data_IF_796721824827
#
_entry.id   IF_796721824827
#
_cell.length_a   1.000
_cell.length_b   1.000
_cell.length_c   1.000
_cell.angle_alpha   90.00
_cell.angle_beta   90.00
_cell.angle_gamma   90.00
#
_symmetry.space_group_name_H-M   'P 1'
#
loop_
_entity.id
_entity.type
_entity.pdbx_description
1 polymer ?
#
# COMPACT_ATOMS: atom_id res chain seq x y z
N UNK A 1 -76.20 4.10 8.89
CA UNK A 1 -74.73 4.33 10.12
C UNK A 1 -73.82 3.69 8.86
N UNK A 2 -72.73 4.32 8.46
CA UNK A 2 -71.30 4.19 8.49
C UNK A 2 -71.12 3.60 6.67
N UNK A 3 -71.35 4.12 5.63
CA UNK A 3 -70.93 4.39 4.43
C UNK A 3 -68.99 3.76 4.48
N UNK A 4 -68.17 3.08 3.44
CA UNK A 4 -67.05 3.14 3.59
C UNK A 4 -65.99 1.81 2.58
N UNK A 5 -66.72 2.43 1.67
CA UNK A 5 -66.45 1.56 0.27
C UNK A 5 -64.81 2.35 -0.05
N UNK A 6 -64.24 1.38 0.01
CA UNK A 6 -62.78 2.10 -0.18
C UNK A 6 -62.15 2.67 -1.86
N UNK A 7 -62.00 4.10 -1.87
CA UNK A 7 -61.78 4.12 -3.24
C UNK A 7 -60.22 3.36 -3.66
N UNK A 8 -60.51 3.01 -5.21
CA UNK A 8 -59.59 2.50 -6.15
C UNK A 8 -58.95 4.20 -5.85
N UNK A 9 -57.38 3.96 -5.35
CA UNK A 9 -56.41 4.76 -5.46
C UNK A 9 -56.32 4.67 -6.92
N UNK A 10 -55.97 6.03 -7.75
CA UNK A 10 -56.11 5.82 -9.17
C UNK A 10 -54.58 5.64 -10.21
N UNK A 11 -54.36 4.65 -10.46
CA UNK A 11 -52.89 4.42 -11.14
C UNK A 11 -52.91 5.25 -12.55
N UNK A 12 -52.54 6.70 -12.02
CA UNK A 12 -52.71 7.52 -13.39
C UNK A 12 -51.49 8.85 -12.59
N UNK A 13 -50.50 8.88 -12.69
CA UNK A 13 -49.25 9.70 -13.26
C UNK A 13 -48.83 9.56 -13.77
N UNK A 14 -48.93 10.35 -15.23
CA UNK A 14 -48.63 10.56 -16.32
C UNK A 14 -47.98 12.28 -16.00
N UNK A 15 -48.29 12.89 -14.89
CA UNK A 15 -47.94 14.22 -14.71
C UNK A 15 -45.93 14.00 -14.13
N UNK A 16 -45.77 14.92 -15.16
CA UNK A 16 -43.79 14.74 -14.44
C UNK A 16 -43.78 15.19 -13.64
N UNK A 17 -43.60 14.17 -11.86
CA UNK A 17 -42.88 14.80 -10.71
C UNK A 17 -42.40 15.98 -10.20
N UNK A 18 -43.03 17.04 -10.01
CA UNK A 18 -42.11 17.95 -9.54
C UNK A 18 -40.38 17.95 -8.56
N UNK A 19 -39.66 18.89 -8.87
CA UNK A 19 -38.26 18.92 -8.81
C UNK A 19 -38.46 18.63 -7.00
N UNK A 20 -39.57 19.24 -6.38
CA UNK A 20 -39.05 18.63 -4.88
C UNK A 20 -39.91 17.25 -4.45
N UNK A 21 -40.99 16.97 -5.29
CA UNK A 21 -41.32 15.39 -5.19
C UNK A 21 -40.28 14.28 -5.52
N UNK A 22 -39.28 14.96 -6.28
CA UNK A 22 -37.62 13.84 -6.76
C UNK A 22 -37.08 13.93 -5.61
N UNK A 23 -36.88 14.72 -4.44
CA UNK A 23 -35.97 14.60 -3.35
C UNK A 23 -36.17 13.90 -2.33
N UNK A 24 -34.67 12.92 -2.43
CA UNK A 24 -34.81 11.52 -1.57
C UNK A 24 -35.17 10.06 -2.14
N UNK A 25 -34.78 8.64 -1.73
CA UNK A 25 -34.98 7.72 -2.73
C UNK A 25 -36.93 7.38 -2.97
N UNK A 26 -37.63 8.21 -2.50
CA UNK A 26 -39.17 8.30 -3.07
C UNK A 26 -38.44 8.41 -4.24
N UNK A 27 -38.60 9.85 -4.06
CA UNK A 27 -39.22 10.40 -5.81
C UNK A 27 -38.02 10.21 -6.70
N UNK A 28 -36.62 9.62 -6.43
CA UNK A 28 -35.54 8.87 -7.33
C UNK A 28 -36.54 7.80 -8.03
N UNK A 29 -36.94 6.02 -6.77
CA UNK A 29 -37.66 5.51 -7.37
C UNK A 29 -38.61 5.43 -8.34
N UNK A 30 -39.31 6.68 -8.06
CA UNK A 30 -40.51 6.49 -9.04
C UNK A 30 -39.96 7.33 -10.46
N UNK A 31 -38.71 8.06 -10.58
CA UNK A 31 -38.61 9.00 -11.32
C UNK A 31 -37.82 7.01 -12.30
N UNK A 32 -36.72 6.63 -11.60
CA UNK A 32 -36.07 5.27 -12.12
C UNK A 32 -36.93 4.51 -13.10
N UNK A 33 -38.38 4.28 -12.08
CA UNK A 33 -39.04 3.36 -12.54
C UNK A 33 -40.35 3.85 -14.09
N UNK A 34 -40.22 5.27 -14.11
CA UNK A 34 -40.86 6.05 -15.26
C UNK A 34 -39.54 5.86 -16.40
N UNK A 35 -38.07 6.22 -16.04
CA UNK A 35 -37.15 5.62 -16.93
C UNK A 35 -36.88 4.19 -17.58
N UNK A 36 -36.76 3.61 -16.63
CA UNK A 36 -37.22 1.96 -16.78
C UNK A 36 -38.18 1.54 -17.57
N UNK A 37 -39.42 2.07 -17.68
CA UNK A 37 -40.63 1.64 -18.70
C UNK A 37 -40.06 2.28 -19.92
N UNK A 38 -39.76 3.44 -20.15
CA UNK A 38 -39.60 4.12 -21.36
C UNK A 38 -38.23 3.01 -21.80
N UNK A 39 -37.03 2.92 -21.73
CA UNK A 39 -36.01 1.89 -22.02
C UNK A 39 -36.85 0.25 -22.51
N UNK A 40 -37.05 -0.01 -21.67
CA UNK A 40 -38.13 -1.28 -21.97
C UNK A 40 -38.94 -0.69 -23.07
N UNK A 41 -39.50 0.34 -24.00
CA UNK A 41 -40.56 0.23 -24.31
C UNK A 41 -42.05 0.08 -24.21
N UNK A 42 -42.08 0.06 -22.70
CA UNK A 42 -43.42 0.38 -22.17
C UNK A 42 -44.20 2.13 -22.58
N UNK A 43 -45.34 1.71 -22.38
CA UNK A 43 -46.06 3.03 -22.82
C UNK A 43 -46.14 3.85 -21.19
N UNK A 44 -45.52 3.04 -20.30
CA UNK A 44 -45.80 3.80 -19.16
C UNK A 44 -44.66 3.50 -17.73
N UNK A 45 -45.03 4.34 -16.84
CA UNK A 45 -43.77 3.34 -16.04
C UNK A 45 -43.41 1.99 -15.40
N UNK A 46 -42.61 1.32 -14.97
CA UNK A 46 -42.55 -0.13 -15.05
C UNK A 46 -42.99 -0.57 -14.02
N UNK A 47 -44.25 -1.60 -13.83
CA UNK A 47 -45.31 -1.57 -13.05
C UNK A 47 -44.32 -1.97 -11.53
N UNK A 48 -44.84 -1.23 -9.96
CA UNK A 48 -44.57 -1.83 -9.16
C UNK A 48 -45.08 -3.16 -8.39
N UNK A 49 -45.60 -3.95 -9.32
CA UNK A 49 -45.80 -5.64 -9.34
C UNK A 49 -44.93 -6.16 -9.67
N UNK A 50 -44.19 -5.90 -11.20
CA UNK A 50 -43.18 -6.82 -11.95
C UNK A 50 -41.57 -6.16 -10.88
N UNK A 51 -41.23 -5.15 -10.58
CA UNK A 51 -40.72 -4.56 -9.78
C UNK A 51 -40.59 -5.53 -8.75
N UNK A 52 -41.53 -5.85 -7.64
CA UNK A 52 -41.37 -6.44 -6.39
C UNK A 52 -41.10 -7.57 -6.67
N UNK A 53 -41.98 -8.60 -7.71
CA UNK A 53 -41.76 -10.08 -8.43
C UNK A 53 -40.25 -9.84 -8.96
N UNK A 54 -39.45 -9.30 -9.63
CA UNK A 54 -38.32 -9.29 -10.16
C UNK A 54 -37.08 -9.42 -8.72
N UNK A 55 -37.20 -9.05 -7.58
CA UNK A 55 -36.59 -8.84 -6.37
C UNK A 55 -36.98 -9.94 -5.35
N UNK A 56 -37.82 -10.87 -5.41
CA UNK A 56 -38.52 -11.28 -4.70
C UNK A 56 -39.13 -11.23 -3.91
N UNK A 57 -39.52 -9.62 -3.37
CA UNK A 57 -40.88 -9.38 -2.48
C UNK A 57 -42.03 -8.71 -2.96
N UNK A 58 -42.97 -8.34 -1.67
CA UNK A 58 -44.22 -8.67 -2.31
C UNK A 58 -44.24 -7.19 -2.84
N UNK A 59 -45.57 -6.53 -3.75
CA UNK A 59 -46.02 -5.71 -4.21
C UNK A 59 -45.92 -4.39 -2.59
N UNK A 60 -46.67 -4.64 -1.70
CA UNK A 60 -46.75 -3.88 -0.50
C UNK A 60 -45.62 -3.28 -0.11
N UNK A 61 -44.33 -4.34 -0.23
CA UNK A 61 -43.13 -4.20 0.26
C UNK A 61 -42.50 -3.04 -0.51
N UNK A 62 -42.37 -2.73 -1.84
CA UNK A 62 -41.94 -2.02 -2.59
C UNK A 62 -42.54 -0.88 -2.87
N UNK A 63 -44.18 -0.81 -2.57
CA UNK A 63 -45.06 0.32 -2.63
C UNK A 63 -44.50 1.33 -1.05
N UNK A 64 -44.23 0.96 -0.07
CA UNK A 64 -43.72 1.22 0.92
C UNK A 64 -42.36 1.85 0.75
N UNK A 65 -41.51 0.92 0.30
CA UNK A 65 -40.43 1.17 0.09
C UNK A 65 -40.06 2.96 -1.08
N UNK A 66 -40.86 2.95 -1.85
CA UNK A 66 -41.90 4.37 -2.72
C UNK A 66 -41.91 5.44 -1.84
N UNK A 67 -43.01 5.02 -0.94
CA UNK A 67 -43.19 6.14 -0.11
C UNK A 67 -42.64 6.24 1.22
N UNK A 68 -41.19 5.92 1.25
CA UNK A 68 -40.37 6.75 1.96
C UNK A 68 -40.07 5.47 3.47
N UNK A 69 -40.23 4.68 3.40
CA UNK A 69 -40.13 3.36 4.57
C UNK A 69 -38.95 3.16 4.08
N UNK A 70 -37.76 2.98 5.31
CA UNK A 70 -36.20 2.68 4.88
C UNK A 70 -36.30 1.12 5.47
N UNK A 71 -36.98 0.01 4.89
CA UNK A 71 -36.47 -1.29 5.53
C UNK A 71 -35.54 -1.87 5.26
N UNK A 72 -35.53 -2.47 6.83
CA UNK A 72 -33.69 -3.17 6.41
C UNK A 72 -33.61 -4.39 5.24
N UNK A 73 -32.86 -3.66 4.16
CA UNK A 73 -32.37 -4.32 2.80
C UNK A 73 -31.09 -4.88 3.11
N UNK A 74 -30.92 -6.08 2.29
CA UNK A 74 -29.49 -6.63 1.99
C UNK A 74 -29.17 -5.64 0.54
N UNK A 75 -27.95 -6.17 0.45
CA UNK A 75 -27.27 -5.60 -1.10
C UNK A 75 -27.88 -6.48 -2.38
N UNK A 76 -28.61 -7.63 -2.13
CA UNK A 76 -28.56 -9.00 -3.45
C UNK A 76 -29.88 -8.10 -3.38
N UNK A 77 -31.27 -7.36 -2.47
CA UNK A 77 -32.11 -6.76 -3.21
C UNK A 77 -31.47 -5.39 -3.79
N UNK A 78 -30.68 -4.56 -3.59
CA UNK A 78 -30.45 -3.60 -3.96
C UNK A 78 -29.42 -3.83 -5.13
N UNK A 79 -29.28 -4.83 -5.25
CA UNK A 79 -28.34 -4.89 -6.52
C UNK A 79 -29.45 -5.50 -7.58
N UNK A 80 -30.29 -6.16 -6.99
CA UNK A 80 -31.59 -6.69 -8.35
C UNK A 80 -32.32 -5.53 -8.24
N UNK A 81 -32.29 -4.77 -7.55
CA UNK A 81 -33.47 -3.52 -7.92
C UNK A 81 -32.86 -2.53 -8.59
N UNK A 82 -31.70 -2.17 -8.83
CA UNK A 82 -30.78 -1.69 -9.62
C UNK A 82 -30.69 -2.14 -11.13
N UNK A 83 -30.77 -3.52 -11.39
CA UNK A 83 -30.58 -4.13 -12.62
C UNK A 83 -31.98 -4.17 -13.10
N UNK A 84 -33.26 -3.93 -12.08
CA UNK A 84 -34.12 -4.36 -12.89
C UNK A 84 -34.97 -2.83 -12.89
N UNK A 85 -34.70 -2.12 -12.50
CA UNK A 85 -34.37 -0.53 -12.83
C UNK A 85 -33.49 0.01 -14.06
N UNK A 86 -32.56 -1.11 -14.43
CA UNK A 86 -31.87 -0.41 -15.37
C UNK A 86 -31.01 0.80 -15.17
N UNK A 87 -30.45 0.97 -13.81
CA UNK A 87 -29.59 1.84 -13.10
C UNK A 87 -28.51 1.94 -13.69
N UNK A 88 -27.57 3.45 -14.13
CA UNK A 88 -26.35 3.17 -14.34
C UNK A 88 -26.13 3.58 -12.78
N UNK A 89 -24.33 3.44 -13.09
CA UNK A 89 -23.81 3.47 -12.02
C UNK A 89 -23.70 4.15 -11.02
N UNK A 90 -24.56 5.71 -10.87
CA UNK A 90 -24.52 6.92 -9.88
C UNK A 90 -25.64 6.75 -9.49
N UNK A 91 -26.69 6.42 -9.99
CA UNK A 91 -28.26 5.72 -9.57
C UNK A 91 -27.83 4.95 -8.47
N UNK A 92 -27.77 3.13 -9.17
CA UNK A 92 -26.64 2.73 -8.07
C UNK A 92 -26.55 2.58 -7.01
N UNK A 93 -25.54 3.84 -7.11
CA UNK A 93 -24.64 4.59 -5.53
C UNK A 93 -25.78 5.26 -4.66
N UNK A 94 -26.31 6.49 -5.77
CA UNK A 94 -27.63 6.70 -4.70
C UNK A 94 -28.61 5.70 -4.04
N UNK A 95 -29.01 4.49 -4.53
CA UNK A 95 -29.94 3.92 -4.09
C UNK A 95 -29.09 2.99 -2.85
N UNK A 96 -27.88 3.11 -2.66
CA UNK A 96 -27.81 2.03 -2.21
C UNK A 96 -27.10 3.38 -0.79
N UNK A 97 -26.51 4.24 -1.07
CA UNK A 97 -26.55 5.29 0.04
C UNK A 97 -27.24 5.64 0.97
N UNK A 98 -28.91 5.80 -0.08
CA UNK A 98 -29.90 6.05 0.38
C UNK A 98 -30.66 5.05 1.36
N UNK A 99 -30.36 3.72 1.27
CA UNK A 99 -31.02 2.58 2.06
C UNK A 99 -30.13 1.72 2.65
N UNK A 100 -29.13 1.45 2.82
CA UNK A 100 -27.68 1.23 3.40
C UNK A 100 -27.25 2.94 3.88
N UNK A 101 -27.60 2.75 5.77
CA UNK A 101 -27.33 3.90 6.28
C UNK A 101 -25.84 4.14 6.29
N UNK A 102 -24.98 5.09 5.17
CA UNK A 102 -24.30 5.37 4.85
C UNK A 102 -22.81 4.56 4.24
N UNK A 103 -23.00 3.46 4.19
CA UNK A 103 -22.31 2.54 3.44
C UNK A 103 -21.89 2.40 2.21
N UNK A 104 -20.84 3.31 2.03
CA UNK A 104 -20.56 2.87 0.84
C UNK A 104 -20.01 1.99 0.42
N UNK A 105 -20.65 0.77 -0.43
CA UNK A 105 -20.45 -0.06 -0.14
C UNK A 105 -20.25 -0.39 -1.66
N UNK A 106 -18.91 -1.30 -2.19
CA UNK A 106 -18.79 -1.31 -3.36
C UNK A 106 -19.42 -1.61 -4.40
N UNK A 107 -20.20 -0.66 -5.84
CA UNK A 107 -20.91 -0.84 -6.83
C UNK A 107 -20.33 -1.88 -7.61
N UNK A 108 -20.44 -3.22 -8.25
CA UNK A 108 -20.14 -4.27 -8.99
C UNK A 108 -19.16 -3.20 -10.14
N UNK A 109 -17.51 -4.56 -10.02
CA UNK A 109 -16.55 -3.30 -10.75
C UNK A 109 -17.30 -3.76 -12.54
N UNK A 110 -18.06 -4.10 -13.12
CA UNK A 110 -18.69 -4.07 -14.44
C UNK A 110 -18.50 -2.49 -14.94
N UNK A 111 -18.26 -1.28 -14.53
CA UNK A 111 -18.27 -0.05 -15.14
C UNK A 111 -16.58 0.29 -14.90
N UNK A 112 -15.87 -0.36 -14.79
CA UNK A 112 -14.27 -0.05 -15.63
C UNK A 112 -14.07 0.02 -16.85
N UNK A 113 -14.80 1.00 -17.83
CA UNK A 113 -15.15 1.20 -18.80
C UNK A 113 -12.90 1.58 -19.20
N UNK A 114 -12.56 1.10 -20.43
CA UNK A 114 -11.30 1.66 -21.09
C UNK A 114 -10.95 2.84 -20.87
N UNK A 115 -12.07 3.34 -20.95
CA UNK A 115 -11.93 5.02 -21.05
C UNK A 115 -11.52 6.07 -19.35
N UNK A 116 -12.48 4.70 -18.42
CA UNK A 116 -11.67 5.46 -17.30
C UNK A 116 -10.62 5.19 -16.60
N UNK A 117 -9.88 3.78 -17.14
CA UNK A 117 -8.35 3.75 -16.63
C UNK A 117 -7.54 4.74 -17.45
N UNK A 118 -7.93 4.88 -18.71
CA UNK A 118 -7.32 5.59 -19.22
C UNK A 118 -7.06 7.23 -18.69
N UNK A 119 -8.15 8.11 -18.24
CA UNK A 119 -8.19 8.80 -17.65
C UNK A 119 -7.39 9.05 -16.62
N UNK A 120 -7.60 7.46 -15.85
CA UNK A 120 -6.83 7.58 -14.18
C UNK A 120 -5.39 7.25 -14.45
N UNK A 121 -4.90 6.66 -15.88
CA UNK A 121 -3.18 6.83 -16.21
C UNK A 121 -3.19 8.19 -16.39
N UNK A 122 -3.69 9.21 -17.53
CA UNK A 122 -3.14 10.21 -17.16
C UNK A 122 -3.40 11.24 -16.00
N UNK A 123 -3.49 10.58 -14.85
CA UNK A 123 -3.95 11.64 -13.82
C UNK A 123 -2.55 11.19 -13.22
N UNK A 124 -1.81 10.04 -13.03
CA UNK A 124 -1.12 9.28 -12.42
C UNK A 124 0.24 10.27 -13.13
N UNK A 125 0.54 10.21 -14.68
CA UNK A 125 1.50 10.55 -15.68
C UNK A 125 1.89 11.87 -15.01
N UNK A 126 0.12 13.06 -14.50
CA UNK A 126 0.62 13.85 -14.22
C UNK A 126 1.17 14.28 -12.87
N UNK A 127 1.40 13.54 -12.09
CA UNK A 127 2.60 13.79 -11.02
C UNK A 127 3.86 13.23 -11.01
N UNK A 128 4.36 13.42 -11.85
CA UNK A 128 5.74 13.82 -11.50
C UNK A 128 6.02 14.83 -11.19
N UNK A 129 7.19 14.93 -10.38
CA UNK A 129 8.32 13.35 -10.45
C UNK A 129 7.73 12.06 -9.48
N UNK A 130 6.45 12.94 -9.03
CA UNK A 130 6.12 11.97 -7.64
C UNK A 130 6.20 10.60 -8.40
N UNK A 131 6.67 9.55 -7.33
CA UNK A 131 6.01 7.88 -7.89
C UNK A 131 4.45 7.89 -7.72
N UNK A 132 3.89 7.36 -8.21
CA UNK A 132 1.93 6.78 -8.61
C UNK A 132 1.99 5.84 -9.04
N UNK A 133 1.16 5.31 -8.44
CA UNK A 133 0.43 3.74 -8.84
C UNK A 133 -0.98 3.64 -8.56
N UNK A 134 -2.15 2.63 -9.49
CA UNK A 134 -3.49 2.38 -9.61
C UNK A 134 -3.24 0.59 -8.93
N UNK A 135 -3.95 0.46 -7.72
CA UNK A 135 -4.31 -0.93 -7.59
C UNK A 135 -5.91 -1.04 -7.17
N UNK A 136 -6.18 -2.18 -7.70
CA UNK A 136 -7.46 -2.72 -7.45
C UNK A 136 -7.60 -3.23 -6.17
N UNK A 137 -9.29 -3.32 -5.61
CA UNK A 137 -9.74 -3.83 -4.46
C UNK A 137 -8.92 -5.07 -3.88
N UNK A 138 -7.86 -5.93 -4.33
CA UNK A 138 -7.02 -6.95 -4.01
C UNK A 138 -5.43 -6.60 -3.68
N UNK A 139 -5.42 -4.83 -4.40
CA UNK A 139 -4.38 -4.87 -4.54
C UNK A 139 -2.97 -4.93 -5.82
N UNK A 140 -3.44 -5.29 -7.09
CA UNK A 140 -3.33 -5.76 -8.38
C UNK A 140 -2.71 -4.28 -8.47
N UNK A 141 -1.64 -4.36 -9.34
CA UNK A 141 -0.91 -3.04 -10.15
C UNK A 141 -2.06 -3.22 -11.67
N UNK A 142 -2.67 -2.02 -10.98
CA UNK A 142 -3.77 -1.79 -12.91
C UNK A 142 -3.25 -0.52 -13.46
N UNK A 143 -2.45 0.32 -12.89
CA UNK A 143 -1.82 1.58 -13.67
C UNK A 143 -0.58 1.96 -12.99
N UNK A 144 0.50 2.80 -13.60
CA UNK A 144 1.57 2.95 -12.58
C UNK A 144 1.95 4.37 -13.42
N UNK A 145 2.76 5.12 -12.55
CA UNK A 145 3.44 6.09 -13.92
C UNK A 145 5.09 5.93 -13.82
N UNK A 146 5.52 6.53 -14.56
CA UNK A 146 7.09 6.03 -15.02
C UNK A 146 8.23 6.49 -13.84
N UNK A 147 7.85 7.36 -12.92
CA UNK A 147 8.73 7.70 -11.21
C UNK A 147 8.14 6.69 -10.46
N UNK A 148 7.57 5.76 -10.53
CA UNK A 148 7.02 4.54 -9.58
C UNK A 148 7.76 3.28 -10.18
N UNK A 149 7.77 3.21 -11.48
CA UNK A 149 8.68 2.05 -12.49
C UNK A 149 9.88 2.64 -12.34
N UNK A 150 10.69 3.58 -12.06
CA UNK A 150 11.89 4.08 -11.76
C UNK A 150 12.50 3.42 -10.40
N UNK A 151 11.86 3.63 -9.71
CA UNK A 151 11.92 3.47 -8.15
C UNK A 151 11.82 2.41 -7.41
N UNK A 152 10.50 1.50 -8.00
CA UNK A 152 10.33 0.11 -7.93
C UNK A 152 9.95 -0.64 -9.37
N UNK A 153 11.14 -1.23 -9.61
CA UNK A 153 10.77 -1.92 -10.92
C UNK A 153 9.67 -3.08 -10.95
N UNK A 154 9.28 -3.77 -9.48
CA UNK A 154 8.66 -5.00 -9.58
C UNK A 154 7.28 -4.56 -9.88
N UNK A 155 6.47 -3.30 -10.49
CA UNK A 155 5.56 -2.81 -10.79
C UNK A 155 5.22 -3.30 -12.20
N UNK A 156 6.36 -3.50 -12.64
CA UNK A 156 6.02 -3.78 -14.41
C UNK A 156 5.97 -5.46 -14.19
N UNK A 157 6.34 -6.19 -13.30
CA UNK A 157 6.17 -7.65 -13.19
C UNK A 157 4.60 -7.67 -13.59
N UNK A 158 4.14 -9.00 -14.85
CA UNK A 158 3.24 -9.40 -14.77
C UNK A 158 2.31 -9.78 -13.81
N UNK A 159 1.03 -9.58 -13.41
CA UNK A 159 0.52 -9.84 -12.37
C UNK A 159 1.30 -9.16 -10.81
N UNK A 160 1.88 -7.99 -10.84
CA UNK A 160 2.52 -7.15 -9.59
C UNK A 160 1.24 -6.85 -8.76
N UNK A 161 1.81 -7.41 -7.83
CA UNK A 161 0.57 -6.97 -6.49
C UNK A 161 1.28 -6.37 -5.18
N UNK A 162 1.00 -5.29 -4.46
CA UNK A 162 1.62 -4.58 -3.77
C UNK A 162 1.36 -5.41 -2.69
N UNK A 163 0.64 -6.30 -1.90
CA UNK A 163 0.85 -6.72 -0.74
C UNK A 163 1.44 -8.02 -0.78
N UNK A 164 1.60 -8.15 -1.67
CA UNK A 164 2.44 -10.03 -2.25
C UNK A 164 3.95 -8.77 -2.16
N UNK A 165 4.06 -7.92 -3.17
CA UNK A 165 5.37 -7.35 -2.68
C UNK A 165 6.15 -7.04 -1.43
N UNK A 166 5.05 -6.21 -0.58
CA UNK A 166 5.08 -6.02 0.66
C UNK A 166 5.66 -6.66 1.61
N UNK A 167 4.78 -8.06 1.14
CA UNK A 167 4.95 -8.87 2.69
C UNK A 167 5.88 -10.07 2.21
N UNK A 168 5.59 -10.51 0.97
CA UNK A 168 6.51 -11.80 0.61
C UNK A 168 7.79 -11.72 -0.30
N UNK A 169 8.11 -10.59 -0.61
CA UNK A 169 9.23 -10.53 -1.48
C UNK A 169 10.40 -10.19 -0.46
N UNK A 170 11.54 -10.67 -0.75
CA UNK A 170 13.08 -9.70 0.11
C UNK A 170 12.95 -8.56 -0.38
N UNK A 171 12.78 -8.14 -1.56
CA UNK A 171 13.36 -6.96 -2.02
C UNK A 171 12.49 -5.63 -0.85
N UNK A 172 11.06 -5.96 -0.89
CA UNK A 172 10.56 -5.18 0.19
C UNK A 172 11.15 -5.17 1.75
N UNK A 173 11.08 -6.37 2.20
CA UNK A 173 11.65 -6.46 3.31
C UNK A 173 12.84 -5.57 3.79
N UNK A 174 13.96 -5.09 2.37
CA UNK A 174 15.12 -4.52 2.61
C UNK A 174 14.69 -2.75 2.39
N UNK A 175 14.03 -3.07 1.79
CA UNK A 175 13.19 -1.79 1.48
C UNK A 175 12.73 -0.64 2.06
N UNK A 176 11.74 -1.46 2.91
CA UNK A 176 11.16 -0.73 4.22
C UNK A 176 12.04 -0.66 5.34
N UNK A 177 12.28 0.03 6.40
CA UNK A 177 13.39 0.52 6.78
C UNK A 177 12.92 -0.02 8.48
N UNK A 178 11.60 -0.17 8.75
CA UNK A 178 10.17 -1.07 9.96
C UNK A 178 9.72 -1.65 9.21
N UNK A 179 10.07 -2.60 8.30
CA UNK A 179 9.22 -3.82 7.72
C UNK A 179 7.95 -4.51 8.25
N UNK A 180 8.76 -4.40 9.60
CA UNK A 180 7.78 -5.21 10.73
C UNK A 180 6.39 -4.17 10.52
N UNK A 181 6.93 -3.33 10.99
CA UNK A 181 5.35 -2.31 11.73
C UNK A 181 4.82 -1.85 9.89
N UNK A 182 5.35 -2.08 9.05
CA UNK A 182 4.38 -2.16 7.53
C UNK A 182 3.65 -3.23 7.18
N UNK A 183 4.24 -4.65 7.11
CA UNK A 183 3.46 -6.18 7.62
C UNK A 183 2.16 -5.72 8.81
N UNK A 184 2.09 -5.48 10.01
CA UNK A 184 1.39 -5.57 10.65
C UNK A 184 0.10 -4.12 10.35
N UNK A 185 0.56 -3.54 9.72
CA UNK A 185 -0.23 -2.37 9.06
C UNK A 185 -1.19 -2.97 7.49
N UNK A 186 0.01 -3.87 6.65
CA UNK A 186 -0.84 -4.73 5.62
C UNK A 186 -1.98 -5.53 6.49
N UNK A 187 -1.66 -5.89 7.45
CA UNK A 187 -2.29 -7.20 8.25
C UNK A 187 -4.01 -6.58 8.43
N UNK A 188 -3.69 -5.64 8.72
CA UNK A 188 -4.76 -4.36 9.04
C UNK A 188 -5.96 -4.34 7.51
N UNK A 189 -5.47 -3.58 7.12
CA UNK A 189 -5.73 -3.56 5.94
C UNK A 189 -6.55 -4.97 5.00
N UNK A 190 -5.82 -5.96 5.17
CA UNK A 190 -6.25 -7.63 4.53
C UNK A 190 -7.39 -7.28 5.23
N UNK A 191 -7.67 -7.61 6.51
CA UNK A 191 -8.30 -7.70 7.56
C UNK A 191 -9.31 -7.20 7.42
N UNK A 192 -9.82 -5.66 7.30
CA UNK A 192 -10.74 -5.00 6.77
C UNK A 192 -11.04 -5.33 5.18
N UNK A 193 -10.60 -5.52 4.53
CA UNK A 193 -10.76 -5.71 3.05
C UNK A 193 -11.66 -7.02 3.16
N UNK A 194 -11.13 -8.07 3.95
CA UNK A 194 -12.14 -9.35 4.35
C UNK A 194 -13.29 -9.22 4.77
N UNK A 195 -13.48 -8.35 5.61
CA UNK A 195 -15.32 -7.61 6.24
C UNK A 195 -16.02 -7.18 5.08
N UNK A 196 -15.19 -6.52 3.97
CA UNK A 196 -15.91 -5.98 2.79
C UNK A 196 -16.33 -6.48 1.65
N UNK A 197 -15.71 -7.81 1.24
CA UNK A 197 -15.03 -8.26 0.49
C UNK A 197 -15.45 -10.22 1.10
N UNK A 198 -16.37 -10.44 1.73
CA UNK A 198 -15.78 -11.63 2.55
C UNK A 198 -16.53 -13.16 1.25
N UNK A 199 -16.51 -12.94 0.36
CA UNK A 199 -16.64 -14.33 -0.88
C UNK A 199 -16.02 -13.77 -1.65
N UNK A 200 -14.75 -13.22 -1.56
CA UNK A 200 -13.81 -12.86 -2.85
C UNK A 200 -12.34 -13.90 -2.52
N UNK A 201 -12.69 -14.47 -3.98
CA UNK A 201 -11.51 -16.01 -4.15
C UNK A 201 -10.56 -15.16 -4.45
N UNK A 202 -10.08 -14.24 -4.87
CA UNK A 202 -8.96 -13.61 -5.18
C UNK A 202 -8.02 -13.10 -3.93
N UNK A 203 -8.94 -12.07 -3.31
CA UNK A 203 -8.55 -11.45 -1.83
C UNK A 203 -8.25 -12.98 -0.38
N UNK A 204 -8.95 -14.48 -0.67
CA UNK A 204 -8.86 -15.20 -0.07
C UNK A 204 -7.70 -15.77 -0.49
N UNK A 205 -7.16 -15.76 -1.46
CA UNK A 205 -6.08 -16.63 -1.86
C UNK A 205 -4.77 -15.39 -1.65
N UNK A 206 -4.72 -14.03 -1.61
CA UNK A 206 -3.68 -13.36 -1.27
C UNK A 206 -3.71 -13.52 0.21
N UNK A 207 -4.53 -13.35 0.84
CA UNK A 207 -4.82 -13.96 2.32
C UNK A 207 -3.90 -15.17 2.78
N UNK A 208 -4.35 -16.31 2.13
CA UNK A 208 -3.43 -17.70 2.27
C UNK A 208 -2.45 -17.61 2.17
N UNK A 209 -1.69 -17.38 1.15
CA UNK A 209 -0.49 -17.11 0.86
C UNK A 209 0.68 -15.74 1.62
N UNK A 210 -0.18 -14.68 2.07
CA UNK A 210 0.37 -14.46 3.28
C UNK A 210 0.33 -14.72 4.59
N UNK A 211 -0.33 -15.86 4.94
CA UNK A 211 -0.44 -16.72 6.16
C UNK A 211 0.39 -17.75 6.07
N UNK A 212 0.65 -18.53 4.97
CA UNK A 212 1.55 -19.31 4.77
C UNK A 212 2.80 -19.00 5.00
N UNK A 213 3.48 -17.63 4.91
CA UNK A 213 4.90 -17.54 5.03
C UNK A 213 5.02 -16.91 6.42
N UNK A 214 6.33 -18.18 6.95
CA UNK A 214 6.67 -18.34 8.13
C UNK A 214 6.51 -17.19 9.23
N UNK A 215 7.27 -15.80 8.82
CA UNK A 215 7.50 -14.34 9.00
C UNK A 215 6.13 -13.70 9.11
N UNK A 216 5.45 -13.54 7.96
CA UNK A 216 4.00 -13.17 7.60
C UNK A 216 2.82 -13.86 8.53
N UNK A 217 2.77 -14.67 8.83
CA UNK A 217 1.85 -15.89 9.15
C UNK A 217 1.47 -15.22 10.60
N UNK A 218 2.91 -14.98 11.32
CA UNK A 218 2.94 -14.66 13.00
C UNK A 218 1.99 -13.17 13.04
N UNK A 219 2.42 -12.15 12.35
CA UNK A 219 1.42 -10.67 11.85
C UNK A 219 -0.08 -11.44 11.94
N UNK A 220 -0.28 -12.40 11.35
CA UNK A 220 -1.68 -12.37 11.14
C UNK A 220 -2.35 -12.72 12.45
N UNK A 221 -1.59 -13.42 13.33
CA UNK A 221 -2.05 -14.07 15.01
C UNK A 221 -1.98 -13.38 15.91
N UNK A 222 -1.34 -11.87 15.20
CA UNK A 222 -0.80 -11.25 16.61
C UNK A 222 -1.91 -9.84 16.22
N UNK A 223 -2.62 -9.26 17.21
CA UNK A 223 -3.15 -8.05 17.34
C UNK A 223 -4.91 -8.28 16.39
N UNK A 224 -5.41 -9.11 16.71
CA UNK A 224 -6.62 -9.98 16.05
C UNK A 224 -7.29 -8.99 15.95
N UNK A 225 -7.67 -7.84 16.71
CA UNK A 225 -8.80 -6.72 16.85
C UNK A 225 -8.42 -5.53 15.65
N UNK A 226 -6.91 -5.36 15.41
CA UNK A 226 -7.06 -4.28 14.43
C UNK A 226 -7.69 -4.28 12.85
N UNK A 227 -8.36 -3.44 12.54
CA UNK A 227 -8.75 -2.91 11.19
C UNK A 227 -8.56 -1.68 11.01
N UNK A 228 -7.93 -1.93 9.00
CA UNK A 228 -7.36 -0.14 9.01
C UNK A 228 -7.93 -0.10 7.08
N UNK A 229 -8.79 1.01 7.22
CA UNK A 229 -9.63 0.88 5.72
C UNK A 229 -8.24 1.37 4.67
N UNK A 230 -7.55 2.07 5.24
CA UNK A 230 -6.19 2.94 4.30
C UNK A 230 -5.36 2.97 4.72
N UNK A 231 -4.14 3.38 4.02
CA UNK A 231 -2.49 4.01 4.21
C UNK A 231 -2.75 5.78 3.97
N UNK A 232 -4.00 6.31 4.14
CA UNK A 232 -3.28 7.81 3.45
C UNK A 232 -3.13 8.40 4.76
N UNK A 233 -2.05 9.44 4.43
CA UNK A 233 -0.88 10.27 5.48
C UNK A 233 0.14 9.09 5.70
N UNK A 234 -0.11 8.09 5.51
CA UNK A 234 1.30 7.24 6.39
C UNK A 234 2.55 7.61 6.14
N UNK A 235 3.04 8.42 7.16
CA UNK A 235 5.05 8.80 6.91
C UNK A 235 5.44 7.16 7.24
N UNK A 236 6.35 6.82 6.23
CA UNK A 236 7.41 5.95 6.82
C UNK A 236 8.43 5.84 6.15
N UNK A 237 9.80 5.35 6.28
CA UNK A 237 10.93 4.86 6.13
C UNK A 237 11.23 3.98 4.59
N UNK A 238 12.08 4.69 3.61
CA UNK A 238 12.34 3.60 2.92
C UNK A 238 13.84 3.76 2.33
N UNK A 239 14.33 2.42 1.83
CA UNK A 239 15.61 2.39 1.47
C UNK A 239 16.02 2.01 0.29
N UNK A 240 15.82 2.35 -0.99
CA UNK A 240 15.62 1.98 -1.81
C UNK A 240 17.55 2.07 -2.88
N UNK A 241 17.66 0.95 -3.84
CA UNK A 241 18.44 0.87 -4.37
C UNK A 241 19.62 2.34 -5.37
N UNK A 242 18.30 2.34 -5.89
CA UNK A 242 18.67 3.88 -6.76
C UNK A 242 19.10 5.45 -5.98
N UNK A 243 19.13 5.27 -4.36
CA UNK A 243 19.32 6.58 -3.44
C UNK A 243 20.33 5.68 -2.90
N UNK A 244 21.11 4.59 -3.01
CA UNK A 244 22.39 4.21 -2.54
C UNK A 244 21.90 3.35 -1.12
N UNK A 245 20.60 2.78 -0.88
CA UNK A 245 19.92 2.90 0.50
C UNK A 245 19.61 3.59 1.43
N UNK A 246 19.96 5.11 1.33
CA UNK A 246 19.86 5.81 2.35
C UNK A 246 18.74 6.10 2.69
N UNK A 247 18.11 6.08 4.18
CA UNK A 247 16.55 6.31 4.52
C UNK A 247 16.42 7.51 3.91
N UNK A 248 14.93 7.40 3.19
CA UNK A 248 14.06 8.21 2.65
C UNK A 248 12.82 8.48 3.36
N UNK A 249 12.32 9.44 4.05
CA UNK A 249 11.35 9.51 4.21
C UNK A 249 10.41 10.36 3.04
N UNK A 250 8.84 8.92 3.17
CA UNK A 250 7.66 9.24 2.61
C UNK A 250 6.57 9.48 2.75
N UNK A 251 5.34 9.82 2.55
CA UNK A 251 4.44 9.91 2.67
C UNK A 251 3.47 9.11 1.70
N UNK A 252 2.79 8.18 2.22
CA UNK A 252 1.21 7.79 1.00
C UNK A 252 0.38 8.14 0.87
N UNK A 253 -0.13 9.12 0.00
CA UNK A 253 -1.66 9.68 0.11
C UNK A 253 -2.15 8.44 -1.25
N UNK A 254 -3.48 8.21 -0.50
CA UNK A 254 -4.59 7.08 -0.81
C UNK A 254 -5.74 7.73 -0.77
N UNK A 255 -5.95 7.91 -2.40
CA UNK A 255 -7.29 8.50 -2.93
C UNK A 255 -7.95 7.37 -3.62
N UNK A 256 -9.38 7.40 -3.34
CA UNK A 256 -10.48 6.13 -4.14
C UNK A 256 -10.95 7.08 -4.85
N UNK A 257 -10.76 6.76 -6.25
CA UNK A 257 -11.17 7.15 -7.50
C UNK A 257 -13.05 7.22 -7.83
N UNK A 258 -13.54 7.65 -7.22
CA UNK A 258 -15.12 7.98 -7.31
C UNK A 258 -15.47 7.59 -9.06
N UNK A 259 -14.67 7.23 -9.90
CA UNK A 259 -14.75 6.51 -11.03
C UNK A 259 -14.31 5.38 -11.31
N UNK A 260 -13.90 4.27 -10.46
CA UNK A 260 -13.39 3.00 -10.35
C UNK A 260 -13.85 2.66 -8.77
N UNK A 261 -14.51 2.39 -8.40
CA UNK A 261 -14.54 1.99 -6.83
C UNK A 261 -13.88 0.67 -6.72
N UNK A 262 -13.37 0.66 -5.33
CA UNK A 262 -12.60 -0.50 -5.03
C UNK A 262 -11.30 0.24 -5.51
N UNK A 263 -10.48 0.21 -6.53
CA UNK A 263 -9.78 0.95 -6.55
C UNK A 263 -8.68 1.73 -6.01
N UNK A 264 -7.97 1.82 -5.90
CA UNK A 264 -6.75 3.02 -5.11
C UNK A 264 -5.58 3.74 -5.97
N UNK A 265 -6.00 5.24 -6.09
CA UNK A 265 -4.68 5.89 -6.74
C UNK A 265 -3.78 6.24 -5.46
N UNK A 266 -2.58 5.70 -5.56
CA UNK A 266 -1.99 6.20 -4.76
C UNK A 266 -0.68 6.95 -4.81
N UNK A 267 -0.17 8.24 -4.50
CA UNK A 267 0.82 9.29 -4.57
C UNK A 267 1.88 9.08 -3.43
N UNK A 268 3.47 8.70 -3.52
CA UNK A 268 4.55 9.42 -2.77
C UNK A 268 4.80 10.30 -3.03
N UNK A 269 4.64 11.49 -2.19
CA UNK A 269 5.35 12.28 -1.44
C UNK A 269 6.19 12.12 -0.63
N UNK A 270 7.54 13.17 -1.39
CA UNK A 270 8.33 12.96 0.35
C UNK A 270 8.24 13.79 1.47
N UNK A 271 8.47 13.64 2.76
CA UNK A 271 8.34 14.63 4.05
C UNK A 271 9.41 15.96 3.73
N UNK A 272 8.63 16.85 3.28
CA UNK A 272 9.67 18.10 3.36
C UNK A 272 10.47 18.80 4.68
N UNK A 273 11.27 18.94 4.79
CA UNK A 273 11.58 19.71 6.38
C UNK A 273 10.64 21.12 6.38
N UNK A 274 9.94 21.38 7.64
CA UNK A 274 9.15 22.36 8.26
C UNK A 274 10.01 23.32 7.73
N UNK A 275 10.70 23.94 7.08
CA UNK A 275 11.58 25.43 7.13
C UNK A 275 10.90 26.04 6.00
N UNK A 276 9.68 25.65 5.00
CA UNK A 276 9.46 26.66 4.03
C UNK A 276 8.17 27.15 4.39
N UNK A 277 7.56 26.70 5.49
CA UNK A 277 5.92 26.75 5.82
C UNK A 277 6.06 28.13 7.09
N UNK A 278 6.97 28.56 6.88
CA UNK A 278 7.16 30.14 8.39
C UNK A 278 7.10 31.41 7.79
N UNK A 279 7.52 31.93 6.46
CA UNK A 279 7.34 33.38 5.73
C UNK A 279 6.16 32.72 4.46
N UNK A 280 4.83 32.96 4.84
CA UNK A 280 3.86 32.51 4.25
C UNK A 280 2.45 32.97 4.82
N UNK A 281 2.22 33.50 5.72
CA UNK A 281 1.05 33.61 6.35
C UNK A 281 0.47 34.79 5.30
N UNK A 282 -0.43 34.87 4.21
CA UNK A 282 -1.74 35.69 4.12
C UNK A 282 -1.56 37.63 4.08
N UNK A 283 -1.57 38.11 3.09
CA UNK A 283 -2.44 38.64 2.34
C UNK A 283 -2.35 39.17 1.00
N UNK A 284 -3.32 39.30 0.50
CA UNK A 284 -3.86 39.54 -0.69
C UNK A 284 -3.41 39.00 -2.01
N UNK A 285 -5.01 38.85 -2.29
CA UNK A 285 -5.65 38.61 -4.05
C UNK A 285 -5.26 38.42 -4.93
N UNK A 286 -6.22 37.55 -6.28
CA UNK A 286 -5.78 36.77 -6.73
C UNK A 286 -5.16 37.95 -7.98
N UNK A 287 -3.78 37.30 -8.72
CA UNK A 287 -2.55 37.62 -10.20
C UNK A 287 -2.88 36.59 -10.86
N UNK A 288 -3.50 36.43 -12.04
CA UNK A 288 -2.66 35.98 -13.40
C UNK A 288 -1.28 36.28 -13.07
N UNK A 289 -0.65 34.45 -13.43
CA UNK A 289 0.78 34.73 -14.32
C UNK A 289 1.06 33.04 -14.39
N UNK A 290 0.90 33.09 -15.44
CA UNK A 290 2.33 32.19 -16.42
C UNK A 290 3.29 32.36 -16.15
N UNK A 291 3.98 31.54 -15.23
CA UNK A 291 5.84 31.62 -14.84
C UNK A 291 6.00 30.35 -14.21
N UNK A 292 6.79 29.65 -14.35
CA UNK A 292 7.89 28.68 -13.63
C UNK A 292 7.45 28.10 -12.19
N UNK A 293 7.12 27.12 -12.21
CA UNK A 293 7.41 25.88 -11.15
C UNK A 293 8.53 25.22 -11.04
N UNK A 294 9.63 25.80 -10.13
CA UNK A 294 10.90 25.57 -9.99
C UNK A 294 10.99 23.86 -10.04
N UNK A 295 11.24 23.41 -10.62
CA UNK A 295 11.87 21.90 -10.47
C UNK A 295 12.74 21.64 -9.41
N UNK A 296 12.20 20.86 -8.40
CA UNK A 296 13.14 20.82 -7.45
C UNK A 296 14.17 20.03 -7.89
N UNK A 297 15.62 20.25 -7.94
CA UNK A 297 16.89 19.83 -8.05
C UNK A 297 17.31 18.88 -6.88
N UNK A 298 17.87 17.72 -7.22
CA UNK A 298 18.02 16.89 -6.54
C UNK A 298 19.55 17.94 -5.81
N UNK A 299 19.81 18.29 -4.46
CA UNK A 299 21.09 17.31 -3.94
C UNK A 299 20.53 17.59 -1.84
N UNK A 300 21.37 16.39 -1.33
CA UNK A 300 22.74 16.58 -0.12
C UNK A 300 21.34 16.99 0.94
N UNK A 301 21.34 16.12 1.89
CA UNK A 301 20.53 15.98 2.96
C UNK A 301 21.52 16.27 4.12
N UNK A 302 20.58 16.96 5.18
CA UNK A 302 20.78 16.28 6.49
C UNK A 302 19.49 16.92 7.52
N UNK A 303 19.57 15.48 8.44
CA UNK A 303 18.36 15.52 9.09
C UNK A 303 17.65 16.22 10.03
N UNK A 304 16.50 15.81 10.68
CA UNK A 304 15.79 16.12 11.92
C UNK A 304 15.11 14.95 12.70
N UNK A 305 14.95 14.22 13.59
CA UNK A 305 14.58 12.78 13.53
C UNK A 305 13.10 13.04 14.65
N UNK A 306 11.98 12.71 14.29
CA UNK A 306 11.17 12.09 14.83
C UNK A 306 10.90 11.02 15.40
N UNK A 307 10.46 10.99 16.83
CA UNK A 307 10.39 9.96 17.83
C UNK A 307 9.95 8.73 17.40
N UNK A 308 10.37 7.29 17.09
CA UNK A 308 9.64 6.38 16.98
C UNK A 308 8.65 6.24 18.00
N UNK A 309 7.02 5.60 17.68
CA UNK A 309 5.62 5.23 18.07
C UNK A 309 6.18 3.68 18.11
N UNK A 310 6.30 3.17 19.14
CA UNK A 310 6.94 2.11 19.41
C UNK A 310 5.62 0.83 18.66
N UNK A 311 6.51 0.61 17.61
CA UNK A 311 5.50 -1.23 16.66
C UNK A 311 5.44 -2.31 17.62
N UNK A 312 4.86 -3.15 17.09
CA UNK A 312 4.36 -4.31 17.61
C UNK A 312 5.55 -5.15 17.70
N UNK A 313 6.55 -5.24 18.54
CA UNK A 313 7.64 -6.04 18.25
C UNK A 313 7.53 -7.68 18.66
N UNK A 314 7.82 -8.23 17.92
CA UNK A 314 7.76 -9.67 17.81
C UNK A 314 8.37 -10.67 19.11
N UNK A 315 8.50 -10.87 20.23
CA UNK A 315 9.29 -11.48 20.94
C UNK A 315 9.84 -12.75 20.03
N UNK A 316 11.27 -13.34 20.64
CA UNK A 316 11.66 -14.29 19.92
C UNK A 316 12.97 -14.53 20.76
N UNK A 317 13.20 -15.69 21.23
CA UNK A 317 14.31 -16.19 22.01
C UNK A 317 15.24 -16.35 21.05
N UNK A 318 16.76 -16.52 21.14
CA UNK A 318 17.72 -16.87 20.12
C UNK A 318 17.55 -18.53 19.50
N UNK A 319 16.97 -19.84 20.24
CA UNK A 319 16.22 -20.44 20.13
C UNK A 319 15.22 -20.62 18.75
N UNK A 320 14.36 -19.71 18.76
CA UNK A 320 13.29 -19.74 17.76
C UNK A 320 13.87 -18.57 16.91
N UNK A 321 14.82 -17.83 16.81
CA UNK A 321 15.64 -17.59 15.50
C UNK A 321 16.37 -18.85 14.76
N UNK A 322 16.38 -19.19 15.17
CA UNK A 322 17.13 -20.33 14.48
C UNK A 322 16.05 -21.28 13.75
N UNK A 323 14.90 -21.48 14.22
CA UNK A 323 13.80 -22.14 13.36
C UNK A 323 13.28 -21.30 12.37
N UNK A 324 13.26 -19.91 12.85
CA UNK A 324 12.77 -19.29 11.49
C UNK A 324 13.93 -18.93 10.30
N UNK A 325 15.28 -19.24 10.28
CA UNK A 325 16.45 -19.03 9.56
C UNK A 325 16.46 -20.41 8.88
N UNK A 326 15.09 -21.44 8.87
CA UNK A 326 15.31 -22.36 8.19
C UNK A 326 16.07 -23.82 8.53
N UNK A 327 15.53 -24.79 7.87
CA UNK A 327 16.99 -25.94 8.39
C UNK A 327 18.19 -25.94 8.00
N UNK A 328 18.64 -24.95 7.18
CA UNK A 328 20.30 -24.35 6.97
C UNK A 328 20.79 -23.41 7.63
N UNK A 329 19.82 -23.37 8.99
CA UNK A 329 20.50 -21.86 9.84
C UNK A 329 21.86 -21.94 10.28
N UNK A 330 22.33 -20.89 10.14
CA UNK A 330 24.09 -20.96 10.67
C UNK A 330 24.09 -19.85 11.67
N UNK A 331 24.41 -20.16 12.81
CA UNK A 331 24.71 -19.46 13.70
C UNK A 331 25.64 -18.86 13.62
N UNK A 332 25.96 -17.58 13.65
CA UNK A 332 26.84 -16.30 13.73
C UNK A 332 27.13 -16.04 14.95
N UNK A 333 28.05 -16.61 15.77
CA UNK A 333 28.17 -16.29 17.40
C UNK A 333 29.88 -15.27 17.67
N UNK A 334 30.24 -15.02 16.47
CA UNK A 334 31.49 -14.24 16.67
C UNK A 334 30.84 -12.96 16.25
N UNK A 335 30.12 -13.06 14.84
CA UNK A 335 29.79 -11.56 14.75
C UNK A 335 28.97 -11.28 15.77
N UNK A 336 28.08 -11.90 16.13
CA UNK A 336 27.04 -11.28 17.20
C UNK A 336 27.49 -10.69 18.33
N UNK A 337 28.47 -11.19 18.51
CA UNK A 337 29.59 -10.95 20.18
C UNK A 337 29.95 -9.46 19.33
N UNK A 338 30.62 -9.08 18.04
CA UNK A 338 31.15 -7.94 17.83
C UNK A 338 30.55 -7.09 17.86
N UNK A 339 28.71 -7.24 17.25
CA UNK A 339 27.86 -6.04 17.40
C UNK A 339 26.67 -5.75 18.71
N UNK A 340 26.90 -6.61 19.72
CA UNK A 340 26.14 -6.65 20.81
C UNK A 340 26.56 -6.99 21.83
N UNK A 341 27.49 -7.69 22.25
CA UNK A 341 27.94 -8.90 23.25
C UNK A 341 27.12 -9.98 23.47
N UNK A 342 27.31 -10.53 24.59
CA UNK A 342 25.96 -11.48 24.90
C UNK A 342 24.77 -11.16 24.65
N UNK A 343 24.30 -9.89 24.18
CA UNK A 343 22.92 -9.65 24.14
C UNK A 343 22.60 -9.64 22.46
N UNK A 344 23.32 -9.70 21.86
CA UNK A 344 22.96 -9.97 19.83
C UNK A 344 23.52 -11.20 20.01
N UNK A 345 22.31 -12.08 18.95
CA UNK A 345 22.44 -13.24 18.57
C UNK A 345 22.40 -13.29 17.27
N UNK A 346 22.94 -13.42 16.24
CA UNK A 346 22.86 -13.67 15.15
C UNK A 346 23.02 -15.15 14.15
N UNK A 347 21.82 -15.08 13.55
CA UNK A 347 21.51 -16.76 12.32
C UNK A 347 21.81 -16.36 11.07
N UNK A 348 22.23 -16.64 10.58
CA UNK A 348 22.43 -16.71 9.11
C UNK A 348 21.05 -17.65 8.28
N UNK A 349 20.24 -16.83 7.29
CA UNK A 349 19.37 -18.37 6.63
C UNK A 349 20.36 -18.02 5.34
N UNK A 350 20.43 -19.31 4.90
CA UNK A 350 21.65 -19.26 3.44
C UNK A 350 20.66 -19.79 2.44
N UNK A 351 19.61 -20.10 2.63
CA UNK A 351 18.78 -20.33 1.37
C UNK A 351 18.30 -19.01 0.85
N UNK A 352 17.52 -18.41 2.08
CA UNK A 352 16.90 -16.69 1.45
C UNK A 352 18.15 -15.58 1.71
N UNK A 353 19.06 -15.63 1.96
CA UNK A 353 20.37 -14.76 1.80
C UNK A 353 20.08 -13.41 3.34
N UNK A 354 19.01 -13.86 4.05
CA UNK A 354 18.77 -13.07 5.15
C UNK A 354 19.76 -13.44 6.44
N UNK A 355 19.91 -12.44 7.87
CA UNK A 355 20.26 -12.95 8.59
C UNK A 355 19.15 -12.07 9.69
N UNK A 356 18.67 -13.33 10.32
CA UNK A 356 17.85 -12.85 11.86
C UNK A 356 18.54 -12.71 12.90
N UNK A 357 18.40 -11.50 13.27
CA UNK A 357 18.92 -10.67 14.56
C UNK A 357 18.33 -10.97 15.70
N UNK A 358 18.61 -11.39 17.12
CA UNK A 358 17.80 -11.26 18.65
C UNK A 358 19.29 -10.41 19.32
N UNK A 359 18.07 -9.24 19.89
CA UNK A 359 18.57 -8.49 20.39
C UNK A 359 17.72 -8.55 21.97
N UNK A 360 18.54 -8.65 23.32
CA UNK A 360 18.15 -8.39 24.42
C UNK A 360 17.98 -6.81 24.78
N UNK A 361 16.81 -6.58 25.10
CA UNK A 361 16.37 -4.87 25.43
C UNK A 361 16.14 -4.69 27.08
N UNK A 362 16.24 -3.49 27.54
CA UNK A 362 16.51 -2.99 28.82
C UNK A 362 15.22 -3.53 29.66
N UNK A 363 14.11 -3.96 29.21
CA UNK A 363 13.16 -5.09 29.64
C UNK A 363 13.23 -6.38 29.65
N UNK A 364 14.89 -6.56 29.60
CA UNK A 364 14.84 -8.43 29.60
C UNK A 364 14.73 -9.35 28.72
N UNK A 365 13.59 -8.56 28.22
CA UNK A 365 12.64 -9.22 26.81
C UNK A 365 14.05 -9.79 25.35
N UNK A 366 13.74 -10.08 24.69
CA UNK A 366 14.26 -10.71 23.13
C UNK A 366 13.16 -10.24 22.28
N UNK A 367 14.07 -9.66 21.47
CA UNK A 367 13.24 -9.08 20.22
C UNK A 367 14.28 -9.92 18.92
N UNK A 368 13.34 -9.84 17.89
CA UNK A 368 14.32 -9.68 17.07
C UNK A 368 13.98 -9.09 15.29
N UNK A 369 15.00 -9.04 14.53
CA UNK A 369 14.76 -8.16 13.64
C UNK A 369 15.40 -9.45 12.18
N UNK A 370 15.21 -9.15 11.06
CA UNK A 370 15.35 -9.90 9.85
C UNK A 370 16.48 -8.78 8.85
N UNK A 371 17.40 -9.11 8.65
CA UNK A 371 18.37 -7.93 7.44
C UNK A 371 18.96 -8.95 6.60
N UNK A 372 19.16 -8.36 5.20
CA UNK A 372 20.03 -9.11 4.10
C UNK A 372 21.35 -9.73 4.93
N UNK A 373 22.26 -10.19 4.37
CA UNK A 373 23.67 -10.33 4.44
C UNK A 373 24.12 -9.27 4.07
N UNK A 374 23.85 -7.93 2.83
CA UNK A 374 24.70 -7.56 2.36
C UNK A 374 24.43 -5.93 3.56
N UNK A 375 23.09 -5.79 4.15
CA UNK A 375 22.89 -5.19 5.08
C UNK A 375 24.07 -5.35 6.23
N UNK A 376 24.32 -6.21 7.08
CA UNK A 376 25.12 -6.95 7.99
C UNK A 376 26.80 -6.11 7.47
N UNK A 377 26.75 -6.96 6.18
CA UNK A 377 28.05 -6.76 5.86
C UNK A 377 28.80 -4.86 5.99
N UNK A 378 27.34 -4.35 5.85
CA UNK A 378 27.66 -2.43 5.77
C UNK A 378 27.70 -2.37 7.27
N UNK A 379 27.06 -2.82 7.95
CA UNK A 379 27.14 -2.14 9.31
C UNK A 379 28.83 -3.00 10.23
N UNK A 380 28.86 -4.46 9.84
CA UNK A 380 30.45 -4.72 10.25
C UNK A 380 31.13 -3.40 9.29
N UNK A 381 31.71 -2.60 10.55
CA UNK A 381 33.02 -1.62 9.85
C UNK A 381 34.54 -3.47 9.54
N UNK A 382 35.40 -3.25 8.47
CA UNK A 382 36.32 -3.99 8.43
C UNK A 382 37.20 -3.18 9.35
N UNK A 383 37.43 -3.44 10.31
CA UNK A 383 39.04 -3.82 11.40
C UNK A 383 38.76 -5.28 11.46
N UNK A 384 40.50 -5.23 11.00
CA UNK A 384 41.09 -6.49 10.90
C UNK A 384 40.47 -7.99 11.34
N UNK A 385 39.00 -8.51 10.57
CA UNK A 385 38.50 -9.78 11.21
C UNK A 385 39.43 -11.01 10.92
N UNK A 386 39.97 -11.38 12.11
CA UNK A 386 41.19 -12.49 12.14
C UNK A 386 40.59 -13.87 12.94
N UNK A 387 40.79 -14.72 12.36
CA UNK A 387 40.25 -16.32 12.70
C UNK A 387 39.04 -16.69 12.19
N UNK A 388 38.48 -16.98 13.53
CA UNK A 388 36.99 -17.28 13.45
C UNK A 388 35.99 -16.25 13.07
N UNK A 389 36.38 -14.81 13.10
CA UNK A 389 35.22 -13.38 12.91
C UNK A 389 35.12 -13.38 11.20
N UNK A 390 36.63 -13.78 10.97
CA UNK A 390 36.62 -14.30 9.61
C UNK A 390 36.01 -15.02 8.60
N UNK A 391 35.75 -16.40 9.32
CA UNK A 391 35.34 -17.32 8.72
C UNK A 391 33.72 -17.43 9.05
N UNK A 392 32.71 -16.39 9.61
CA UNK A 392 31.79 -16.16 9.57
C UNK A 392 31.40 -15.14 8.88
N UNK A 393 32.04 -14.30 8.48
CA UNK A 393 32.36 -12.65 7.88
C UNK A 393 32.51 -13.18 6.42
N UNK A 394 32.87 -14.15 5.78
CA UNK A 394 33.09 -15.48 4.59
C UNK A 394 31.47 -15.75 3.91
N UNK A 395 30.97 -16.09 5.33
CA UNK A 395 29.31 -17.01 4.72
C UNK A 395 28.51 -16.03 4.64
N UNK A 396 28.91 -14.78 5.77
CA UNK A 396 27.51 -13.34 5.34
C UNK A 396 27.76 -13.12 3.64
N UNK A 397 29.23 -13.04 3.36
CA UNK A 397 29.42 -12.40 2.06
C UNK A 397 29.32 -13.63 1.11
N UNK A 398 29.36 -14.62 1.51
CA UNK A 398 28.82 -15.63 0.41
C UNK A 398 27.49 -15.86 -0.06
N UNK A 399 26.49 -15.38 1.54
CA UNK A 399 25.14 -14.91 1.25
C UNK A 399 24.89 -13.49 0.91
N UNK A 400 25.45 -12.85 0.51
CA UNK A 400 25.03 -11.56 0.11
C UNK A 400 25.34 -12.07 -1.44
N UNK A 401 25.88 -12.99 -2.15
CA UNK A 401 26.40 -13.25 -3.91
C UNK A 401 25.28 -14.38 -4.11
N UNK A 402 25.30 -13.81 -5.49
CA UNK A 402 24.19 -14.68 -6.81
C UNK A 402 24.28 -16.22 -5.62
N UNK A 403 23.16 -17.05 -5.78
CA UNK A 403 23.59 -18.22 -5.64
C UNK A 403 24.20 -19.31 -7.22
N UNK A 404 23.91 -18.57 -7.96
CA UNK A 404 24.73 -19.06 -8.98
C UNK A 404 26.16 -19.02 -9.35
N UNK A 405 27.35 -19.86 -9.49
CA UNK A 405 28.54 -20.11 -9.04
C UNK A 405 29.48 -19.19 -10.13
N UNK A 406 28.72 -18.89 -11.24
CA UNK A 406 29.49 -18.40 -12.26
C UNK A 406 28.77 -16.74 -12.17
N UNK A 407 27.86 -16.02 -12.17
CA UNK A 407 27.21 -14.94 -11.61
C UNK A 407 28.04 -14.53 -10.36
N UNK A 408 28.10 -15.37 -9.10
CA UNK A 408 28.78 -15.00 -7.68
C UNK A 408 30.29 -15.08 -8.05
N UNK A 409 30.92 -15.94 -9.24
CA UNK A 409 32.32 -15.26 -9.66
C UNK A 409 32.80 -13.81 -10.32
N UNK A 410 31.27 -14.00 -11.16
CA UNK A 410 31.24 -11.94 -11.81
C UNK A 410 31.06 -11.26 -10.84
N UNK A 411 30.68 -11.05 -10.22
CA UNK A 411 29.68 -10.20 -8.57
C UNK A 411 31.21 -10.23 -8.16
N UNK A 412 32.28 -11.27 -7.53
CA UNK A 412 33.24 -10.79 -7.46
C UNK A 412 34.29 -10.48 -7.89
N UNK A 413 34.69 -10.61 -9.47
CA UNK A 413 35.53 -10.20 -9.95
C UNK A 413 35.16 -8.19 -10.07
N UNK A 414 33.93 -7.63 -10.15
CA UNK A 414 33.30 -6.58 -10.36
C UNK A 414 33.75 -6.01 -8.95
N UNK A 415 33.41 -6.36 -7.89
CA UNK A 415 33.60 -6.00 -6.51
C UNK A 415 35.11 -5.83 -6.39
N UNK A 416 36.26 -6.47 -6.55
CA UNK A 416 37.71 -6.37 -6.49
C UNK A 416 37.93 -5.88 -7.18
N UNK A 417 37.56 -5.07 -8.65
CA UNK A 417 37.66 -4.01 -9.69
C UNK A 417 37.40 -2.72 -8.99
N UNK A 418 36.16 -2.32 -8.26
CA UNK A 418 35.93 -1.19 -7.69
C UNK A 418 36.77 -0.70 -7.04
N UNK A 419 36.43 -2.39 -5.57
CA UNK A 419 37.97 -2.01 -4.28
C UNK A 419 38.84 -1.63 -5.00
N UNK A 420 39.92 -2.04 -6.37
CA UNK A 420 41.27 -1.37 -6.62
C UNK A 420 41.10 -0.10 -7.07
N UNK A 421 40.31 0.29 -8.11
CA UNK A 421 39.74 1.61 -8.22
C UNK A 421 40.07 2.22 -7.41
N UNK A 422 38.73 2.27 -6.60
CA UNK A 422 39.21 3.31 -5.02
C UNK A 422 40.47 3.56 -4.11
N UNK A 423 40.75 2.23 -3.93
CA UNK A 423 42.30 2.20 -3.17
C UNK A 423 43.51 2.91 -3.80
N UNK A 424 43.18 2.58 -5.51
CA UNK A 424 44.44 3.54 -6.03
C UNK A 424 44.16 4.97 -6.00
N UNK A 425 42.93 5.29 -5.91
CA UNK A 425 42.24 6.52 -6.01
C UNK A 425 42.90 7.30 -4.91
N UNK A 426 42.33 6.42 -3.76
CA UNK A 426 42.54 7.08 -2.12
C UNK A 426 44.18 6.90 -1.91
N UNK A 427 44.96 6.34 -2.81
CA UNK A 427 46.61 6.32 -2.68
C UNK A 427 46.99 7.58 -3.14
N UNK A 428 46.60 8.11 -4.51
CA UNK A 428 46.72 9.11 -4.95
C UNK A 428 46.71 10.19 -4.69
N UNK A 429 45.05 10.10 -3.74
CA UNK A 429 44.54 11.61 -2.88
C UNK A 429 45.48 11.34 -1.50
N UNK A 430 46.18 10.36 -0.96
CA UNK A 430 46.68 10.33 -0.13
C UNK A 430 48.46 11.00 -0.32
N UNK A 431 48.55 10.90 -1.52
CA UNK A 431 50.28 11.32 -2.22
C UNK A 431 49.93 12.80 -2.12
N UNK A 432 48.97 13.27 -3.10
CA UNK A 432 48.58 14.71 -3.31
C UNK A 432 48.77 15.72 -2.25
N UNK A 433 48.02 14.96 -0.97
CA UNK A 433 47.46 15.40 0.54
C UNK A 433 49.13 15.56 0.63
N UNK A 434 50.18 14.21 0.71
CA UNK A 434 51.37 14.42 0.97
C UNK A 434 52.29 15.44 0.49
N UNK A 435 52.29 16.00 -0.91
CA UNK A 435 53.27 16.85 -1.50
C UNK A 435 52.63 18.16 -1.37
N UNK A 436 51.00 18.71 -1.21
CA UNK A 436 50.29 19.77 -0.97
C UNK A 436 51.00 20.14 0.42
N UNK A 437 50.67 19.23 1.66
CA UNK A 437 51.20 19.99 2.83
C UNK A 437 52.59 20.25 2.81
N UNK A 438 53.71 19.57 2.24
CA UNK A 438 54.87 20.05 2.39
C UNK A 438 55.49 21.26 0.96
N UNK A 439 54.19 22.12 0.43
CA UNK A 439 53.87 23.64 -0.30
C UNK A 439 53.09 24.48 0.65
N UNK A 440 52.42 24.06 1.90
CA UNK A 440 52.17 25.41 2.83
C UNK A 440 53.50 25.50 3.88
N UNK A 441 54.19 26.19 3.59
CA UNK A 441 54.94 27.09 4.45
C UNK A 441 55.54 26.82 5.63
N UNK A 442 56.86 27.78 5.98
CA UNK A 442 56.84 29.00 5.26
C UNK A 442 58.14 29.44 4.65
N UNK A 443 57.73 30.77 3.93
CA UNK A 443 58.42 31.51 3.17
C UNK A 443 58.60 32.30 5.05
N UNK A 444 59.45 32.68 5.92
CA UNK A 444 59.89 33.10 6.96
C UNK A 444 60.23 32.51 8.34
#
# INVERSE_FOLDING_TARGET
>A
MVDGALAPCPDTSSEPLSPGQLLGHPGLLRAWRAVAGEKLGLGGPLSQAEVAEAIGRSRGWYQNLENGARPKTDRAVLDALAKTLLLGRDEHQALVLALLDGALTTIPDSFGSATVRRDLQMLLDQQLPNPAYLTDRVWNIIGYNAAMAALWPWVREPGANLIRWAMLSHEARFQYVDWQHHAAEYVKLLRYASTRYPHDTDLSKLITDVKADPVCGRFWDTDVAAVSESRDGHLFKMALPSMDYQPIEVISHVLFPASLPGARATVITWAGTDEDTAQGAVSGQPTDRTQERPSVLWPGLPFAAAEPTASPRLTATPAEAVELAGPRAVPLPLLGTLLGGDDCHLVLAPDTGSVIRTTRHQDGEWYFSETSAADLLRELRPTEFTGGTLVEYKLVLRASLPSDPFDASRACDTQLREARIRAETLAGIQDELAHSWNTLVPLT
#
